data_IF_591231663238
#
_entry.id   IF_591231663238
#
_cell.length_a   1.000
_cell.length_b   1.000
_cell.length_c   1.000
_cell.angle_alpha   90.00
_cell.angle_beta   90.00
_cell.angle_gamma   90.00
#
_symmetry.space_group_name_H-M   'P 1'
#
loop_
_entity.id
_entity.type
_entity.pdbx_description
1 polymer ?
#
# COMPACT_ATOMS: atom_id res chain seq x y z
N UNK A 1 8.39 -17.97 -11.10
CA UNK A 1 9.02 -18.91 -9.80
C UNK A 1 8.39 -17.79 -8.74
N UNK A 2 7.47 -16.85 -8.67
CA UNK A 2 7.18 -16.36 -7.27
C UNK A 2 6.74 -17.58 -6.07
N UNK A 3 7.06 -18.30 -6.20
CA UNK A 3 6.63 -19.44 -5.04
C UNK A 3 7.27 -19.26 -3.38
N UNK A 4 7.90 -18.82 -3.31
CA UNK A 4 8.92 -18.28 -1.79
C UNK A 4 8.02 -17.08 -1.16
N UNK A 5 7.83 -16.32 -1.37
CA UNK A 5 7.68 -15.05 -0.11
C UNK A 5 6.25 -14.98 0.23
N UNK A 6 5.11 -15.41 -0.51
CA UNK A 6 4.04 -15.34 0.00
C UNK A 6 3.86 -16.57 0.53
N UNK A 7 4.52 -17.88 0.85
CA UNK A 7 4.12 -18.86 1.52
C UNK A 7 4.45 -18.72 2.67
N UNK A 8 5.19 -17.33 2.76
CA UNK A 8 5.49 -17.15 5.10
C UNK A 8 4.67 -16.22 5.37
N UNK A 9 3.56 -15.84 4.63
CA UNK A 9 2.29 -15.45 5.41
C UNK A 9 1.41 -15.85 6.06
N UNK A 10 1.45 -15.78 7.87
CA UNK A 10 0.40 -16.60 8.23
C UNK A 10 -0.96 -16.05 8.15
N UNK A 11 -2.01 -17.25 8.00
CA UNK A 11 -3.18 -16.57 7.91
C UNK A 11 -3.88 -15.73 8.67
N UNK A 12 -3.23 -15.25 9.93
CA UNK A 12 -4.05 -13.77 10.71
C UNK A 12 -3.29 -12.79 10.45
N UNK A 13 -2.13 -12.65 9.29
CA UNK A 13 -1.52 -11.56 9.03
C UNK A 13 -1.93 -10.56 7.95
N UNK A 14 -1.84 -9.46 7.99
CA UNK A 14 -2.41 -8.14 6.91
C UNK A 14 -0.99 -8.24 6.10
N UNK A 15 -1.03 -8.54 4.81
CA UNK A 15 -0.30 -7.77 3.68
C UNK A 15 -0.45 -6.64 3.27
N UNK A 16 0.58 -6.07 3.57
CA UNK A 16 0.41 -4.35 3.31
C UNK A 16 1.65 -4.87 2.36
N UNK A 17 1.53 -4.06 0.71
CA UNK A 17 2.38 -3.78 -0.09
C UNK A 17 2.83 -2.20 -0.68
N UNK A 18 4.02 -1.89 -0.17
CA UNK A 18 4.27 -0.47 -0.26
C UNK A 18 4.62 0.36 -1.33
N UNK A 19 4.91 -1.05 -2.59
CA UNK A 19 4.54 -0.46 -3.88
C UNK A 19 3.74 -1.94 -4.39
N UNK A 20 3.22 -1.89 -5.68
CA UNK A 20 2.81 -3.09 -6.67
C UNK A 20 2.95 -2.51 -8.07
N UNK A 21 2.43 -3.51 -9.30
CA UNK A 21 2.46 -3.47 -10.61
C UNK A 21 1.11 -3.29 -10.60
N UNK A 22 0.53 -2.38 -11.29
CA UNK A 22 -0.99 -2.16 -11.48
C UNK A 22 -1.76 -3.63 -10.72
N UNK A 23 -2.87 -3.15 -10.31
CA UNK A 23 -4.26 -4.24 -10.01
C UNK A 23 -3.36 -5.88 -10.06
N UNK A 24 -2.88 -6.25 -11.31
CA UNK A 24 -3.19 -7.52 -11.59
C UNK A 24 -2.31 -8.75 -10.69
N UNK A 25 -0.89 -8.04 -10.52
CA UNK A 25 -0.48 -9.04 -10.04
C UNK A 25 -0.38 -9.13 -7.88
N UNK A 26 -0.99 -7.86 -7.39
CA UNK A 26 -1.46 -8.30 -6.44
C UNK A 26 -2.74 -9.42 -6.49
N UNK A 27 -3.61 -8.56 -7.00
CA UNK A 27 -5.22 -9.42 -7.40
C UNK A 27 -5.14 -11.00 -7.58
N UNK A 28 -4.07 -11.29 -8.67
CA UNK A 28 -3.87 -12.61 -9.40
C UNK A 28 -2.82 -13.32 -8.34
N UNK A 29 -1.95 -12.44 -7.41
CA UNK A 29 -1.28 -13.68 -6.34
C UNK A 29 -2.04 -13.86 -5.44
N UNK A 30 -3.59 -13.00 -5.30
CA UNK A 30 -4.34 -13.83 -4.21
C UNK A 30 -5.42 -15.03 -4.46
N UNK A 31 -6.21 -14.51 -5.66
CA UNK A 31 -6.47 -15.56 -6.17
C UNK A 31 -5.97 -17.09 -6.65
N UNK A 32 -5.12 -17.07 -7.40
CA UNK A 32 -3.87 -17.65 -7.39
C UNK A 32 -3.94 -18.71 -6.04
N UNK A 33 -3.23 -17.62 -4.90
CA UNK A 33 -3.78 -18.92 -3.48
C UNK A 33 -5.03 -19.56 -3.36
N UNK A 34 -5.67 -18.46 -3.46
CA UNK A 34 -7.55 -19.35 -3.20
C UNK A 34 -7.49 -20.70 -3.55
N UNK A 35 -7.48 -20.19 -5.21
CA UNK A 35 -7.89 -21.40 -6.11
C UNK A 35 -7.36 -22.39 -5.49
N UNK A 36 -5.45 -22.63 -5.41
CA UNK A 36 -4.96 -23.20 -4.90
C UNK A 36 -4.54 -24.49 -3.53
N UNK A 37 -5.60 -23.67 -2.32
CA UNK A 37 -5.79 -23.74 -1.22
C UNK A 37 -4.66 -23.20 -0.51
N UNK A 38 -3.78 -22.43 -0.93
CA UNK A 38 -2.85 -21.54 -0.10
C UNK A 38 -2.95 -20.75 0.81
N UNK A 39 -2.32 -20.98 2.47
CA UNK A 39 -2.47 -20.04 3.05
C UNK A 39 -2.57 -18.11 2.19
N UNK A 40 -3.76 -17.45 2.80
CA UNK A 40 -4.14 -16.26 2.20
C UNK A 40 -4.17 -14.99 3.21
N UNK A 41 -3.38 -14.16 3.09
CA UNK A 41 -3.52 -13.32 4.48
C UNK A 41 -5.17 -12.37 4.73
N UNK A 42 -5.26 -12.42 5.47
CA UNK A 42 -6.64 -12.19 6.04
C UNK A 42 -6.81 -10.70 5.12
N UNK A 43 -5.86 -9.98 5.15
CA UNK A 43 -5.91 -8.83 4.05
C UNK A 43 -4.45 -8.45 3.23
N UNK A 44 -5.22 -7.61 2.30
CA UNK A 44 -4.44 -8.03 1.22
C UNK A 44 -3.99 -6.54 0.43
N UNK A 45 -3.82 -5.16 1.19
CA UNK A 45 -3.68 -3.84 0.58
C UNK A 45 -2.63 -3.54 -0.46
N UNK A 46 -2.62 -2.59 -0.94
CA UNK A 46 -1.60 -2.25 -2.39
C UNK A 46 -1.38 -0.76 -1.62
N UNK A 47 -0.59 0.36 -1.17
CA UNK A 47 -0.49 1.49 -0.56
C UNK A 47 -0.28 2.37 -1.98
N UNK A 48 0.32 2.22 -2.97
CA UNK A 48 1.15 2.46 -3.96
C UNK A 48 1.66 1.94 -5.01
N UNK A 49 1.91 2.80 -6.40
CA UNK A 49 1.67 1.75 -7.63
C UNK A 49 3.25 1.85 -7.94
N UNK A 50 4.08 1.18 -8.46
CA UNK A 50 5.48 0.80 -8.69
C UNK A 50 6.02 1.69 -9.72
N UNK A 51 5.07 2.30 -10.63
CA UNK A 51 5.70 3.27 -11.26
C UNK A 51 5.77 4.50 -10.27
N UNK A 52 5.58 4.80 -9.76
CA UNK A 52 5.91 6.01 -8.78
C UNK A 52 6.95 5.65 -7.50
N UNK A 53 7.40 7.03 -8.02
CA UNK A 53 8.93 7.71 -6.74
C UNK A 53 8.39 7.69 -5.84
N UNK A 54 8.25 6.85 -4.57
CA UNK A 54 7.33 6.93 -3.71
C UNK A 54 8.30 7.27 -2.33
N UNK A 55 7.94 8.10 -0.98
CA UNK A 55 8.73 8.50 0.26
C UNK A 55 7.88 7.92 1.17
N UNK A 56 7.79 6.97 2.01
CA UNK A 56 6.83 6.55 3.08
C UNK A 56 7.74 6.99 4.35
N UNK A 57 7.27 7.76 4.96
CA UNK A 57 7.65 8.14 6.83
C UNK A 57 7.03 8.11 7.43
N UNK A 58 7.21 7.50 8.59
CA UNK A 58 6.81 6.91 9.67
C UNK A 58 6.77 7.96 10.61
N UNK A 59 5.85 9.10 10.79
CA UNK A 59 5.24 10.02 11.88
C UNK A 59 4.72 9.66 13.14
N UNK A 60 4.28 7.78 13.39
CA UNK A 60 4.20 7.53 14.67
C UNK A 60 4.03 6.18 14.95
N UNK A 61 3.59 5.27 15.91
CA UNK A 61 3.83 4.26 15.95
C UNK A 61 3.18 3.41 14.86
N UNK A 62 1.65 4.14 14.66
CA UNK A 62 0.42 3.53 13.78
C UNK A 62 0.57 4.17 12.38
N UNK A 63 1.17 5.06 11.80
CA UNK A 63 0.71 5.99 11.29
C UNK A 63 2.06 5.76 10.05
N UNK A 64 1.82 6.15 8.80
CA UNK A 64 2.49 5.73 7.46
C UNK A 64 2.22 6.91 6.85
N UNK A 65 2.97 8.04 6.71
CA UNK A 65 2.98 9.40 5.81
C UNK A 65 3.51 8.52 4.05
N UNK A 66 2.83 8.54 2.82
CA UNK A 66 3.05 8.49 1.71
C UNK A 66 2.92 9.61 1.24
N UNK A 67 4.45 9.70 0.39
CA UNK A 67 4.56 11.06 -0.31
C UNK A 67 5.04 10.53 -1.67
N UNK A 68 3.84 10.87 -3.18
CA UNK A 68 4.65 10.81 -4.30
C UNK A 68 5.51 11.86 -4.61
N UNK A 69 6.41 11.49 -4.65
CA UNK A 69 8.01 12.48 -5.11
C UNK A 69 7.64 13.11 -6.55
N UNK A 70 6.98 12.39 -7.88
CA UNK A 70 6.79 12.97 -9.26
C UNK A 70 5.61 12.54 -9.28
N UNK A 71 5.11 13.63 -9.62
CA UNK A 71 2.93 13.40 -9.76
C UNK A 71 1.90 12.85 -8.97
N UNK A 72 1.34 12.64 -9.14
CA UNK A 72 0.09 11.82 -8.46
C UNK A 72 0.03 10.46 -8.46
N UNK A 73 -0.73 10.01 -7.11
CA UNK A 73 -0.71 8.52 -7.23
C UNK A 73 -2.31 8.15 -8.46
N UNK A 74 -2.85 9.06 -9.09
CA UNK A 74 -3.60 9.17 -9.68
C UNK A 74 -3.46 9.07 -11.03
N UNK A 75 -1.94 9.92 -11.34
CA UNK A 75 -2.27 9.92 -12.88
C UNK A 75 -1.68 8.85 -13.51
N UNK A 76 -2.20 8.04 -13.61
CA UNK A 76 -2.40 7.08 -14.51
C UNK A 76 -3.72 6.14 -15.09
N UNK A 77 -3.61 5.82 -16.58
CA UNK A 77 -4.61 5.47 -17.55
C UNK A 77 -5.78 4.97 -17.37
N UNK A 78 -5.43 4.38 -15.63
CA UNK A 78 -6.80 3.45 -15.38
C UNK A 78 -7.09 4.03 -13.98
N UNK A 79 -7.06 5.02 -13.70
CA UNK A 79 -7.60 6.14 -12.68
C UNK A 79 -8.94 6.31 -12.61
N UNK A 80 -9.76 6.40 -13.83
CA UNK A 80 -11.29 6.04 -13.69
C UNK A 80 -11.95 5.01 -13.13
N UNK A 81 -11.17 3.77 -12.79
CA UNK A 81 -11.89 2.66 -12.00
C UNK A 81 -11.85 3.22 -10.48
N UNK A 82 -10.77 3.56 -10.21
CA UNK A 82 -10.46 4.38 -8.75
C UNK A 82 -11.63 5.32 -7.55
N UNK A 83 -11.91 6.35 -9.02
CA UNK A 83 -12.71 7.56 -8.41
C UNK A 83 -13.41 7.86 -9.69
N UNK A 84 -14.46 8.48 -9.06
CA UNK A 84 -15.31 9.71 -10.87
C UNK A 84 -14.01 11.02 -10.93
N UNK A 85 -14.15 10.81 -12.13
CA UNK A 85 -12.97 12.53 -12.25
C UNK A 85 -14.02 14.02 -11.71
N UNK A 86 -15.55 13.81 -11.60
CA UNK A 86 -16.29 14.42 -11.33
C UNK A 86 -16.40 14.90 -9.94
N UNK A 87 -15.87 13.57 -8.91
CA UNK A 87 -15.47 13.82 -7.32
C UNK A 87 -14.33 13.30 -7.58
N UNK A 88 -13.10 14.49 -7.16
CA UNK A 88 -11.91 14.67 -6.85
C UNK A 88 -11.67 14.91 -5.29
N UNK A 89 -10.68 14.22 -5.00
CA UNK A 89 -10.06 14.08 -3.88
C UNK A 89 -9.93 15.53 -3.37
N UNK A 90 -10.09 15.43 -2.23
CA UNK A 90 -9.95 17.08 -1.31
C UNK A 90 -8.69 16.78 -0.07
N UNK A 91 -8.34 17.76 0.06
CA UNK A 91 -6.84 18.26 1.14
C UNK A 91 -8.14 17.38 2.45
N UNK A 92 -7.81 17.32 3.61
CA UNK A 92 -8.37 16.84 4.74
C UNK A 92 -9.44 15.32 4.47
N UNK A 93 -9.90 15.12 3.16
CA UNK A 93 -10.67 14.31 3.37
C UNK A 93 -10.14 12.81 3.98
N UNK A 94 -11.09 12.03 4.65
CA UNK A 94 -11.00 10.93 5.63
C UNK A 94 -11.64 9.77 4.29
N UNK A 95 -10.66 8.71 4.18
CA UNK A 95 -11.39 7.48 3.76
C UNK A 95 -11.17 6.43 4.51
N UNK A 96 -12.32 5.59 4.86
CA UNK A 96 -12.17 4.55 6.26
C UNK A 96 -12.25 3.58 5.60
N UNK A 97 -11.46 2.60 5.85
CA UNK A 97 -11.56 0.90 5.43
C UNK A 97 -11.58 -0.16 6.60
N UNK A 98 -11.47 -1.12 6.49
CA UNK A 98 -11.47 -2.15 7.89
C UNK A 98 -9.62 -2.20 7.78
N UNK A 99 -9.61 -1.89 9.15
CA UNK A 99 -8.49 -2.06 9.77
C UNK A 99 -7.57 -0.66 9.48
N UNK A 100 -7.87 0.46 8.66
CA UNK A 100 -7.23 1.87 8.70
C UNK A 100 -7.90 2.37 8.06
N UNK A 101 -7.38 3.83 8.16
CA UNK A 101 -7.76 4.61 7.43
C UNK A 101 -7.05 5.74 6.70
N UNK A 102 -6.91 6.54 5.50
CA UNK A 102 -6.11 7.20 4.98
C UNK A 102 -6.70 9.08 4.69
N UNK A 103 -5.71 9.55 5.21
CA UNK A 103 -6.09 10.74 5.62
C UNK A 103 -5.25 11.58 4.00
N UNK A 104 -6.27 12.39 3.33
CA UNK A 104 -5.83 13.10 1.99
C UNK A 104 -4.83 14.62 2.39
N UNK A 105 -3.97 14.53 2.68
CA UNK A 105 -2.88 15.55 3.41
C UNK A 105 -2.50 16.95 2.29
N UNK A 106 -2.29 16.62 0.63
CA UNK A 106 -2.11 16.95 0.09
C UNK A 106 -2.51 16.76 -1.38
N UNK A 107 -2.90 17.66 -2.62
CA UNK A 107 -3.46 17.50 -3.84
C UNK A 107 -2.76 18.40 -5.08
N UNK A 108 -2.86 17.69 -5.88
CA UNK A 108 -2.25 18.91 -7.36
C UNK A 108 -3.79 18.31 -7.86
N UNK A 109 -3.20 18.94 -9.45
CA UNK A 109 -4.75 18.76 -10.35
C UNK A 109 -4.98 17.34 -10.74
N UNK A 110 -4.04 16.36 -10.74
CA UNK A 110 -3.92 15.39 -10.84
C UNK A 110 -4.45 14.34 -10.15
N UNK A 111 -4.10 14.54 -9.11
CA UNK A 111 -4.58 13.39 -7.18
C UNK A 111 -4.10 13.74 -6.30
N UNK A 112 -4.18 12.66 -5.33
CA UNK A 112 -3.16 12.94 -4.16
C UNK A 112 -2.02 12.76 -4.45
N UNK A 113 -1.27 13.89 -3.88
CA UNK A 113 0.76 13.75 -3.95
C UNK A 113 0.98 13.50 -2.13
N UNK A 114 0.36 13.68 -1.48
CA UNK A 114 0.89 13.21 0.07
C UNK A 114 -0.69 12.33 0.96
N UNK A 115 -0.44 11.13 1.45
CA UNK A 115 -1.46 10.56 2.04
C UNK A 115 -0.66 10.20 3.56
N UNK A 116 -1.96 10.29 4.72
CA UNK A 116 -1.42 9.58 5.96
C UNK A 116 -2.25 8.24 6.34
N UNK A 117 -1.44 6.86 6.34
CA UNK A 117 -2.26 5.49 6.66
C UNK A 117 -2.27 5.81 8.39
N UNK A 118 -3.59 5.74 8.79
CA UNK A 118 -3.17 5.36 10.51
C UNK A 118 -4.12 3.89 10.48
N UNK A 119 -2.97 3.18 10.80
CA UNK A 119 -3.65 1.88 11.31
C UNK A 119 -4.15 1.55 12.79
N UNK A 120 -4.77 0.68 12.88
CA UNK A 120 -4.92 0.31 14.27
C UNK A 120 -4.14 -0.16 15.18
N UNK A 121 -3.27 -0.98 14.81
CA UNK A 121 -2.13 -1.24 15.69
C UNK A 121 -0.40 -0.65 15.40
N UNK A 122 0.07 -0.66 16.46
CA UNK A 122 1.68 -0.32 15.71
C UNK A 122 2.03 -1.35 14.60
N UNK A 123 3.11 -0.32 13.65
CA UNK A 123 3.67 -0.80 12.51
C UNK A 123 4.46 -2.11 12.74
N UNK A 124 5.01 -1.92 14.05
CA UNK A 124 5.67 -3.17 14.74
C UNK A 124 5.03 -4.65 15.36
N UNK A 125 3.85 -4.58 15.14
CA UNK A 125 2.92 -5.63 15.40
C UNK A 125 3.03 -6.65 14.10
N UNK A 126 3.16 -8.08 14.95
CA UNK A 126 3.54 -9.20 14.01
C UNK A 126 1.84 -9.43 12.95
N UNK A 127 1.45 -8.86 13.41
CA UNK A 127 -0.05 -9.12 12.27
C UNK A 127 0.09 -7.97 10.93
N UNK A 128 1.12 -7.44 11.00
CA UNK A 128 1.29 -6.43 9.64
C UNK A 128 2.84 -7.40 8.94
N UNK A 129 2.41 -7.83 7.63
CA UNK A 129 3.36 -7.66 6.95
C UNK A 129 3.99 -6.86 6.05
N UNK A 130 4.96 -6.43 5.37
CA UNK A 130 4.75 -5.17 4.81
C UNK A 130 5.84 -6.11 3.68
N UNK A 131 5.28 -5.49 2.60
CA UNK A 131 6.39 -5.99 1.29
C UNK A 131 6.42 -5.03 0.15
N UNK A 132 7.69 -4.76 -0.33
CA UNK A 132 8.07 -4.34 -1.23
C UNK A 132 8.26 -4.92 -2.80
N UNK A 133 7.81 -4.38 -3.99
CA UNK A 133 8.42 -5.11 -5.16
C UNK A 133 9.42 -4.61 -5.88
N UNK A 134 10.51 -5.18 -6.18
CA UNK A 134 11.86 -4.84 -6.94
C UNK A 134 12.43 -6.09 -7.56
N UNK A 135 12.65 -5.65 -8.83
CA UNK A 135 13.28 -6.95 -9.78
C UNK A 135 11.84 -7.90 -9.97
N UNK A 136 10.78 -7.63 -9.72
CA UNK A 136 9.72 -8.36 -10.31
C UNK A 136 9.65 -9.69 -9.28
N UNK A 137 10.32 -9.08 -8.17
CA UNK A 137 9.38 -10.41 -6.90
C UNK A 137 9.21 -9.12 -5.50
N UNK A 138 8.47 -9.48 -4.54
CA UNK A 138 8.11 -8.91 -3.52
C UNK A 138 8.84 -9.51 -2.40
N UNK A 139 9.55 -8.38 -1.55
CA UNK A 139 10.49 -8.33 -0.20
C UNK A 139 10.00 -8.02 0.64
N UNK A 140 10.17 -9.32 1.95
CA UNK A 140 9.36 -8.59 3.35
C UNK A 140 10.67 -7.27 3.47
N UNK A 141 9.99 -5.84 4.24
CA UNK A 141 10.64 -5.05 4.45
C UNK A 141 10.03 -4.75 5.67
N UNK A 142 10.86 -4.19 6.55
CA UNK A 142 10.99 -3.27 8.27
C UNK A 142 10.13 -2.33 7.91
N UNK A 143 8.49 -1.80 8.34
CA UNK A 143 8.95 -0.11 8.39
C UNK A 143 10.14 0.86 8.92
N UNK A 144 10.26 1.38 8.63
CA UNK A 144 11.01 2.70 8.89
C UNK A 144 10.81 3.00 10.51
N UNK A 145 12.18 3.31 11.38
CA UNK A 145 11.31 4.05 12.81
C UNK A 145 10.60 5.13 13.01
N UNK A 146 9.97 5.27 13.80
CA UNK A 146 9.84 6.42 13.94
C UNK A 146 9.92 7.64 13.72
N UNK A 147 10.03 8.93 12.83
CA UNK A 147 10.69 9.61 12.92
C UNK A 147 11.50 9.57 10.97
N UNK A 148 11.76 8.27 10.89
CA UNK A 148 13.08 7.77 9.48
C UNK A 148 12.04 7.45 8.54
N UNK A 149 12.54 7.63 7.02
CA UNK A 149 11.58 7.10 5.74
C UNK A 149 11.99 6.08 5.36
N UNK A 150 11.73 5.97 3.94
CA UNK A 150 11.95 4.59 3.27
C UNK A 150 11.52 5.75 2.15
N UNK A 151 12.67 5.56 1.25
CA UNK A 151 12.35 5.94 -0.49
C UNK A 151 12.27 4.86 -1.20
N UNK A 152 11.46 4.47 -2.08
CA UNK A 152 11.16 3.27 -2.75
C UNK A 152 10.67 3.30 -4.52
#
# INVERSE_FOLDING_TARGET
HNKSILNESKPHQKAIFLNGTGGDLIFTGYYHRKVNRLPVAEFWWALSFLEKKNRYLRTAENKLELQIIEGSLLDLPYVYYVRDPKVPFKKGEILRFSGFQVTILAVNKDGPTRMEFTFERSLDDEIYCFYKLQEGRFHIVTPPAVGQSLTL
#
